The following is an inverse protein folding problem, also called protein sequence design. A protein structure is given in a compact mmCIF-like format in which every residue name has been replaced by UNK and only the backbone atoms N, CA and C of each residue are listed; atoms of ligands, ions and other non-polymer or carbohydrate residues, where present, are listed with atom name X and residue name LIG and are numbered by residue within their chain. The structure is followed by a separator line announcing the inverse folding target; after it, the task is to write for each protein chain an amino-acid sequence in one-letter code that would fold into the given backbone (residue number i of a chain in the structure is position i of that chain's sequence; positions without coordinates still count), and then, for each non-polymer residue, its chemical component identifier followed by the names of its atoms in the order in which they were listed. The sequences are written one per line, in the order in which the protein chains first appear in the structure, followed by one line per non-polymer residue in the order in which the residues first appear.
data_IF_848343271075
#
_entry.id   IF_848343271075
#
_cell.length_a   1.000
_cell.length_b   1.000
_cell.length_c   1.000
_cell.angle_alpha   90.00
_cell.angle_beta   90.00
_cell.angle_gamma   90.00
#
_symmetry.space_group_name_H-M   'P 1'
#
loop_
_entity.id
_entity.type
_entity.pdbx_description
1 polymer ?
#
# COMPACT_ATOMS: atom_id res chain seq x y z
N UNK A 1 13.63 -13.76 44.79
CA UNK A 1 12.66 -13.34 44.23
C UNK A 1 12.51 -14.05 43.26
N UNK A 2 10.66 -14.40 42.97
CA UNK A 2 10.04 -15.05 41.99
C UNK A 2 9.26 -13.85 40.97
N UNK A 3 9.68 -14.08 39.45
CA UNK A 3 9.18 -13.85 38.03
C UNK A 3 8.18 -14.06 38.55
N UNK A 4 7.23 -12.51 38.21
CA UNK A 4 5.86 -13.20 37.64
C UNK A 4 5.96 -13.26 36.34
N UNK A 5 5.56 -14.06 35.13
CA UNK A 5 4.74 -14.08 34.15
C UNK A 5 3.69 -13.76 34.07
N UNK A 6 3.59 -12.65 33.23
CA UNK A 6 2.34 -12.12 32.74
C UNK A 6 1.57 -12.66 31.41
N UNK A 7 0.61 -13.22 32.15
CA UNK A 7 -0.24 -14.15 31.33
C UNK A 7 -0.95 -13.44 30.15
N UNK A 8 -0.78 -13.05 28.67
CA UNK A 8 -1.54 -12.84 28.01
C UNK A 8 -3.14 -13.70 27.49
N UNK A 9 -3.87 -12.70 27.94
CA UNK A 9 -5.46 -13.18 27.10
C UNK A 9 -5.71 -12.85 26.13
N UNK A 10 -5.38 -14.16 25.26
CA UNK A 10 -6.06 -13.72 23.95
C UNK A 10 -7.53 -13.44 23.81
N UNK A 11 -7.79 -12.34 22.84
CA UNK A 11 -8.99 -12.11 22.73
C UNK A 11 -9.45 -13.17 21.60
N UNK A 12 -10.39 -13.84 21.70
CA UNK A 12 -10.92 -14.31 20.42
C UNK A 12 -12.39 -13.68 20.30
N UNK A 13 -12.72 -13.20 19.24
CA UNK A 13 -13.91 -12.63 18.55
C UNK A 13 -14.59 -14.04 17.99
N UNK A 14 -15.76 -14.45 18.52
CA UNK A 14 -16.49 -15.34 17.60
C UNK A 14 -17.01 -14.58 16.62
N UNK A 15 -17.32 -14.77 15.09
CA UNK A 15 -17.85 -14.39 13.90
C UNK A 15 -19.00 -15.15 14.05
N UNK A 16 -20.40 -14.73 14.22
CA UNK A 16 -21.08 -15.74 14.40
C UNK A 16 -21.83 -14.89 12.96
N UNK A 17 -21.34 -16.71 12.08
CA UNK A 17 -22.53 -16.55 10.50
C UNK A 17 -24.05 -17.34 11.22
N UNK A 18 -24.78 -16.57 10.94
CA UNK A 18 -26.32 -17.04 10.60
C UNK A 18 -26.15 -17.36 9.44
N UNK A 19 -26.13 -18.63 8.75
CA UNK A 19 -27.02 -19.24 7.84
C UNK A 19 -28.26 -19.43 8.09
N UNK A 20 -29.05 -18.42 7.35
CA UNK A 20 -30.61 -19.02 7.02
C UNK A 20 -30.97 -20.09 5.51
N UNK A 21 -31.29 -21.19 5.75
CA UNK A 21 -31.90 -21.98 5.13
C UNK A 21 -33.39 -21.51 4.89
N UNK A 22 -32.76 -21.36 3.73
CA UNK A 22 -34.76 -21.62 2.87
C UNK A 22 -34.84 -22.29 2.25
N UNK A 23 -35.92 -23.16 3.10
CA UNK A 23 -36.49 -24.08 2.45
C UNK A 23 -37.31 -24.09 1.45
N UNK A 24 -37.51 -24.19 -0.03
CA UNK A 24 -38.45 -23.92 -0.99
C UNK A 24 -38.95 -25.54 -1.44
N UNK A 25 -40.02 -25.29 -1.15
CA UNK A 25 -41.00 -27.11 -1.57
C UNK A 25 -41.13 -27.11 -2.78
N UNK A 26 -40.64 -28.37 -3.50
CA UNK A 26 -40.93 -28.52 -5.27
C UNK A 26 -41.76 -29.36 -5.10
N UNK A 27 -43.28 -28.27 -6.14
CA UNK A 27 -44.57 -29.05 -5.94
C UNK A 27 -44.74 -29.51 -7.55
N UNK A 28 -44.62 -30.99 -7.58
CA UNK A 28 -44.81 -31.64 -9.05
C UNK A 28 -46.18 -31.44 -9.47
N UNK A 29 -46.52 -30.84 -10.89
CA UNK A 29 -47.35 -31.18 -11.12
C UNK A 29 -47.67 -32.08 -12.48
N UNK A 30 -47.82 -33.32 -12.27
CA UNK A 30 -47.87 -34.12 -13.23
C UNK A 30 -49.43 -33.47 -14.13
N UNK A 31 -48.91 -32.77 -14.80
CA UNK A 31 -50.16 -32.65 -15.97
C UNK A 31 -49.79 -33.85 -17.28
N UNK A 32 -50.69 -35.10 -17.71
CA UNK A 32 -50.80 -35.58 -18.35
C UNK A 32 -51.72 -35.14 -19.48
N UNK A 33 -51.93 -34.62 -20.82
CA UNK A 33 -52.77 -34.08 -21.64
C UNK A 33 -52.04 -34.46 -23.16
N UNK A 34 -52.36 -35.73 -23.35
CA UNK A 34 -52.44 -35.82 -25.01
C UNK A 34 -53.12 -35.33 -26.11
N UNK A 35 -52.37 -34.93 -27.48
CA UNK A 35 -52.86 -35.04 -28.44
C UNK A 35 -51.59 -34.70 -29.42
N UNK A 36 -52.35 -35.26 -30.02
CA UNK A 36 -51.08 -35.34 -31.72
C UNK A 36 -51.23 -34.54 -32.58
N UNK A 37 -49.92 -33.89 -32.87
CA UNK A 37 -49.80 -33.09 -33.84
C UNK A 37 -47.93 -33.41 -34.32
N UNK A 38 -48.23 -34.07 -35.44
CA UNK A 38 -46.70 -34.23 -35.83
C UNK A 38 -45.90 -33.07 -36.63
N UNK A 39 -45.38 -32.26 -35.85
CA UNK A 39 -44.48 -30.94 -36.37
C UNK A 39 -42.97 -32.19 -36.39
N UNK A 40 -42.70 -32.59 -37.32
CA UNK A 40 -41.47 -32.72 -37.25
C UNK A 40 -40.46 -31.85 -37.82
N UNK A 41 -40.52 -31.15 -36.49
CA UNK A 41 -39.12 -29.96 -35.83
C UNK A 41 -38.04 -30.92 -36.21
N UNK A 42 -37.19 -30.67 -36.51
CA UNK A 42 -35.43 -31.78 -36.64
C UNK A 42 -35.33 -31.21 -34.88
N UNK A 43 -34.79 -31.97 -34.14
CA UNK A 43 -34.00 -31.55 -32.70
C UNK A 43 -32.63 -30.64 -33.30
N UNK A 44 -33.56 -29.69 -32.76
CA UNK A 44 -32.64 -28.00 -32.85
C UNK A 44 -30.99 -28.76 -31.65
N UNK A 45 -29.92 -29.09 -32.74
CA UNK A 45 -29.25 -29.24 -31.45
C UNK A 45 -28.65 -27.83 -30.76
N UNK A 46 -28.45 -28.19 -28.90
CA UNK A 46 -28.10 -26.56 -28.69
C UNK A 46 -26.74 -26.25 -29.36
N UNK A 47 -26.77 -24.71 -29.71
CA UNK A 47 -26.13 -24.03 -29.98
C UNK A 47 -25.10 -24.17 -28.83
N UNK A 48 -23.73 -24.24 -29.45
CA UNK A 48 -22.43 -24.61 -28.26
C UNK A 48 -21.94 -23.12 -27.81
N UNK A 49 -22.27 -23.00 -26.48
CA UNK A 49 -20.92 -21.67 -25.61
C UNK A 49 -19.52 -21.90 -26.04
N UNK A 50 -19.56 -20.71 -26.25
CA UNK A 50 -18.22 -20.40 -27.35
C UNK A 50 -18.00 -19.03 -26.93
N UNK A 51 -16.38 -18.36 -27.21
CA UNK A 51 -16.39 -17.00 -27.48
C UNK A 51 -17.10 -16.36 -28.61
N UNK A 52 -17.62 -15.18 -28.41
CA UNK A 52 -18.25 -14.22 -29.45
C UNK A 52 -17.60 -14.46 -31.05
N UNK A 53 -18.20 -14.28 -32.26
CA UNK A 53 -17.08 -13.97 -33.38
C UNK A 53 -16.27 -13.28 -32.97
N UNK A 54 -16.79 -12.14 -32.74
CA UNK A 54 -15.49 -10.80 -32.63
C UNK A 54 -15.74 -10.48 -31.06
N UNK A 55 -14.79 -11.76 -30.29
CA UNK A 55 -15.02 -11.54 -28.77
C UNK A 55 -13.86 -9.92 -28.83
N UNK A 56 -14.68 -9.50 -27.66
CA UNK A 56 -13.79 -8.31 -26.93
C UNK A 56 -13.17 -9.18 -25.43
N UNK A 57 -11.69 -9.16 -25.81
CA UNK A 57 -10.89 -9.53 -25.23
C UNK A 57 -9.90 -8.26 -24.38
N UNK A 58 -9.77 -8.33 -23.15
CA UNK A 58 -8.63 -7.27 -22.68
C UNK A 58 -8.27 -7.91 -21.36
N UNK A 59 -6.88 -7.51 -21.63
CA UNK A 59 -6.42 -7.15 -22.49
C UNK A 59 -5.92 -7.26 -23.63
N UNK A 60 -6.06 -6.73 -25.08
CA UNK A 60 -5.73 -7.84 -26.21
C UNK A 60 -4.60 -8.21 -25.82
N UNK A 61 -4.63 -9.41 -26.75
CA UNK A 61 -3.10 -10.24 -27.20
C UNK A 61 -1.64 -9.24 -27.07
N UNK A 62 -0.55 -9.83 -27.18
CA UNK A 62 0.37 -9.35 -26.86
C UNK A 62 0.70 -7.82 -26.21
N UNK A 63 -0.30 -7.14 -25.18
CA UNK A 63 -0.36 -5.85 -25.01
C UNK A 63 1.13 -5.66 -24.20
N UNK A 64 1.54 -4.64 -24.03
CA UNK A 64 2.92 -4.41 -22.79
C UNK A 64 2.21 -3.61 -21.80
N UNK A 65 2.38 -3.36 -20.64
CA UNK A 65 2.43 -1.95 -19.75
C UNK A 65 0.88 -2.56 -18.96
N UNK A 66 0.22 -3.49 -19.25
CA UNK A 66 -1.01 -3.99 -18.20
C UNK A 66 -0.79 -3.10 -16.90
N UNK A 67 -1.67 -2.85 -16.44
CA UNK A 67 -1.35 -2.58 -14.72
C UNK A 67 -1.10 -3.38 -13.86
N UNK A 68 -0.50 -3.38 -12.65
CA UNK A 68 -0.13 -4.11 -11.75
C UNK A 68 -1.04 -5.35 -11.20
N UNK A 69 -2.53 -4.65 -11.13
CA UNK A 69 -3.90 -5.07 -10.67
C UNK A 69 -4.66 -5.34 -11.77
N UNK A 70 -4.17 -6.46 -13.09
CA UNK A 70 -4.81 -6.81 -13.99
C UNK A 70 -6.62 -7.37 -14.11
N UNK A 71 -7.38 -6.70 -15.38
CA UNK A 71 -7.91 -7.11 -15.42
C UNK A 71 -8.40 -7.85 -16.82
N UNK A 72 -9.40 -8.73 -16.71
CA UNK A 72 -9.15 -9.84 -17.89
C UNK A 72 -10.76 -9.85 -18.28
N UNK A 73 -11.14 -9.66 -19.64
CA UNK A 73 -12.45 -9.86 -19.58
C UNK A 73 -12.64 -10.54 -21.10
N UNK A 74 -13.92 -11.34 -21.03
CA UNK A 74 -13.78 -11.85 -22.44
C UNK A 74 -15.65 -11.66 -22.97
N UNK A 75 -15.97 -11.77 -24.16
CA UNK A 75 -17.46 -11.96 -24.47
C UNK A 75 -18.05 -13.56 -24.91
N UNK A 76 -18.74 -13.88 -24.53
CA UNK A 76 -19.25 -15.24 -24.89
C UNK A 76 -20.19 -14.91 -26.15
N UNK A 77 -20.48 -16.14 -26.76
CA UNK A 77 -21.33 -16.10 -28.00
C UNK A 77 -23.12 -16.17 -27.37
N UNK A 78 -23.35 -16.09 -25.67
CA UNK A 78 -24.48 -16.51 -25.41
C UNK A 78 -24.49 -15.13 -23.79
N UNK A 79 -24.91 -15.19 -23.31
CA UNK A 79 -25.40 -14.72 -22.03
C UNK A 79 -25.02 -15.60 -21.12
N UNK A 80 -24.34 -15.51 -20.08
CA UNK A 80 -23.66 -16.21 -18.82
C UNK A 80 -24.40 -16.46 -18.03
N UNK A 81 -24.47 -17.66 -17.23
CA UNK A 81 -25.09 -17.37 -15.94
C UNK A 81 -24.15 -17.49 -15.18
N UNK A 82 -22.43 -18.06 -15.02
CA UNK A 82 -21.48 -18.21 -14.30
C UNK A 82 -20.00 -17.98 -15.08
N UNK A 83 -18.87 -18.08 -14.90
CA UNK A 83 -17.67 -17.92 -15.58
C UNK A 83 -16.73 -17.69 -14.75
N UNK A 84 -15.70 -18.62 -15.26
CA UNK A 84 -14.25 -18.64 -14.93
C UNK A 84 -13.23 -18.19 -15.84
N UNK A 85 -12.53 -17.43 -15.20
CA UNK A 85 -11.65 -16.90 -15.85
C UNK A 85 -9.99 -17.57 -15.03
N UNK A 86 -8.87 -18.21 -15.41
CA UNK A 86 -8.02 -18.15 -14.74
C UNK A 86 -6.84 -17.44 -15.34
N UNK A 87 -6.30 -16.81 -14.52
CA UNK A 87 -5.11 -15.90 -14.93
C UNK A 87 -3.56 -16.30 -13.88
N UNK A 88 -2.72 -16.72 -14.85
CA UNK A 88 -1.32 -17.38 -14.49
C UNK A 88 -0.08 -16.14 -14.92
N UNK A 89 0.53 -15.49 -14.09
CA UNK A 89 1.77 -14.43 -14.53
C UNK A 89 3.27 -15.23 -13.66
N UNK A 90 3.95 -15.51 -14.64
CA UNK A 90 5.30 -16.31 -14.32
C UNK A 90 5.42 -17.80 -14.30
N UNK A 91 4.19 -18.27 -14.33
CA UNK A 91 4.09 -19.56 -13.90
C UNK A 91 3.11 -19.84 -12.44
N UNK A 92 2.95 -18.79 -11.99
CA UNK A 92 2.06 -18.57 -10.76
C UNK A 92 0.77 -18.18 -11.00
N UNK A 93 0.28 -18.89 -9.91
CA UNK A 93 -1.69 -18.72 -10.64
C UNK A 93 -2.29 -17.21 -9.77
N UNK A 94 -2.65 -16.62 -9.95
CA UNK A 94 -3.18 -14.85 -9.50
C UNK A 94 -4.70 -15.05 -8.84
N UNK A 95 -4.97 -14.78 -7.69
CA UNK A 95 -6.08 -14.51 -6.59
C UNK A 95 -6.50 -13.37 -7.73
N UNK A 96 -7.96 -14.22 -7.71
CA UNK A 96 -9.32 -13.17 -8.12
C UNK A 96 -10.39 -13.50 -8.16
N UNK A 97 -11.07 -12.26 -8.18
CA UNK A 97 -12.92 -12.73 -8.78
C UNK A 97 -13.02 -12.36 -10.15
N UNK A 98 -13.88 -13.61 -10.80
CA UNK A 98 -14.34 -13.19 -12.04
C UNK A 98 -16.09 -12.91 -11.88
N UNK A 99 -17.20 -11.98 -12.28
CA UNK A 99 -17.67 -11.30 -12.23
C UNK A 99 -18.51 -11.92 -13.68
N UNK A 100 -19.99 -11.49 -13.90
CA UNK A 100 -20.66 -11.73 -15.16
C UNK A 100 -21.21 -10.72 -15.26
N UNK A 101 -21.49 -10.52 -16.77
CA UNK A 101 -22.39 -8.92 -17.21
C UNK A 101 -23.22 -9.49 -18.33
N UNK A 102 -24.57 -10.11 -18.41
CA UNK A 102 -24.79 -10.88 -19.64
C UNK A 102 -23.74 -11.80 -20.57
N UNK A 103 -23.47 -11.54 -21.54
CA UNK A 103 -22.49 -12.25 -22.37
C UNK A 103 -21.19 -12.02 -21.85
N UNK A 104 -20.57 -11.00 -20.86
CA UNK A 104 -19.52 -10.60 -20.43
C UNK A 104 -18.74 -10.87 -19.41
N UNK A 105 -17.61 -11.48 -19.21
CA UNK A 105 -16.93 -12.16 -17.74
C UNK A 105 -15.92 -11.51 -17.57
N UNK A 106 -15.86 -10.53 -16.49
CA UNK A 106 -14.65 -9.83 -15.67
C UNK A 106 -14.27 -10.82 -14.98
N UNK A 107 -12.52 -10.68 -14.74
CA UNK A 107 -12.00 -11.37 -13.62
C UNK A 107 -11.29 -10.16 -13.13
N UNK A 108 -10.99 -9.26 -12.08
CA UNK A 108 -9.99 -8.90 -11.57
C UNK A 108 -9.27 -9.26 -10.60
N UNK A 109 -7.90 -8.99 -10.35
CA UNK A 109 -7.14 -9.79 -9.58
C UNK A 109 -7.22 -9.22 -8.09
N UNK A 110 -6.89 -9.98 -7.18
CA UNK A 110 -7.48 -9.41 -5.28
C UNK A 110 -5.82 -8.60 -5.02
N UNK A 111 -5.80 -8.26 -4.36
CA UNK A 111 -4.53 -6.94 -3.50
C UNK A 111 -3.57 -8.26 -3.46
N UNK A 112 -2.26 -8.20 -3.60
CA UNK A 112 -1.40 -7.05 -3.66
C UNK A 112 -1.41 -6.73 -5.55
N UNK A 113 -2.06 -7.83 -6.29
CA UNK A 113 -1.70 -7.49 -7.55
C UNK A 113 -0.34 -8.63 -8.16
N UNK A 114 -0.47 -8.77 -8.69
CA UNK A 114 0.78 -8.77 -9.80
C UNK A 114 2.25 -7.97 -9.97
N UNK A 115 3.35 -8.67 -9.50
CA UNK A 115 4.74 -8.21 -9.99
C UNK A 115 4.73 -7.35 -11.19
N UNK A 116 6.06 -6.67 -11.41
CA UNK A 116 6.02 -5.36 -12.21
C UNK A 116 6.81 -6.29 -13.32
N UNK A 117 6.55 -6.34 -15.04
CA UNK A 117 7.06 -7.25 -16.21
C UNK A 117 6.99 -8.40 -16.18
N UNK A 118 5.82 -9.04 -15.19
CA UNK A 118 5.11 -10.05 -15.52
C UNK A 118 4.56 -10.55 -16.54
N UNK A 119 4.95 -11.93 -17.05
CA UNK A 119 4.73 -12.60 -18.12
C UNK A 119 3.20 -12.98 -17.85
N UNK A 120 2.08 -12.34 -18.19
CA UNK A 120 0.81 -12.99 -17.71
C UNK A 120 0.07 -14.05 -19.10
N UNK A 121 -1.05 -14.97 -18.95
CA UNK A 121 -1.76 -15.90 -20.04
C UNK A 121 -2.87 -16.02 -18.92
N UNK A 122 -3.65 -15.63 -19.83
CA UNK A 122 -4.89 -15.78 -19.40
C UNK A 122 -5.85 -16.88 -20.12
N UNK A 123 -6.64 -17.49 -19.35
CA UNK A 123 -7.63 -18.92 -20.10
C UNK A 123 -9.23 -18.97 -19.59
N UNK A 124 -9.97 -19.09 -20.43
CA UNK A 124 -11.01 -19.65 -20.15
C UNK A 124 -11.17 -20.50 -18.92
N UNK A 125 -11.66 -20.92 -18.26
CA UNK A 125 -12.26 -22.13 -16.85
C UNK A 125 -13.55 -22.69 -17.85
N UNK A 126 -13.67 -23.72 -18.58
CA UNK A 126 -14.52 -24.23 -19.72
C UNK A 126 -15.55 -24.60 -18.59
N UNK A 127 -15.37 -25.65 -17.30
CA UNK A 127 -16.24 -26.12 -16.25
C UNK A 127 -16.70 -25.12 -16.05
N UNK A 128 -16.53 -24.38 -15.33
CA UNK A 128 -16.26 -23.30 -14.42
C UNK A 128 -17.87 -22.42 -15.04
N UNK A 129 -17.42 -21.83 -16.85
CA UNK A 129 -18.02 -20.98 -17.56
C UNK A 129 -19.58 -22.19 -18.35
N UNK A 130 -20.59 -21.36 -17.59
CA UNK A 130 -22.42 -21.82 -18.36
C UNK A 130 -22.71 -20.66 -18.86
N UNK A 131 -23.93 -21.22 -19.56
CA UNK A 131 -25.14 -20.18 -19.39
C UNK A 131 -25.93 -20.29 -19.14
N UNK A 132 -27.25 -19.78 -19.01
CA UNK A 132 -28.56 -20.18 -18.30
C UNK A 132 -29.33 -21.64 -18.39
N UNK A 133 -29.17 -22.39 -19.30
CA UNK A 133 -29.13 -23.47 -19.67
C UNK A 133 -28.35 -24.23 -19.27
N UNK A 134 -27.04 -24.22 -18.39
CA UNK A 134 -26.23 -24.83 -17.81
C UNK A 134 -25.22 -25.64 -18.74
N UNK A 135 -25.44 -25.06 -20.07
CA UNK A 135 -24.50 -25.57 -21.26
C UNK A 135 -23.17 -24.80 -20.75
N UNK A 136 -21.98 -25.85 -20.82
CA UNK A 136 -20.81 -25.57 -20.71
C UNK A 136 -19.74 -25.04 -21.87
N UNK A 137 -18.82 -24.26 -21.63
CA UNK A 137 -17.79 -23.44 -22.58
C UNK A 137 -17.32 -24.90 -23.46
N UNK A 138 -17.53 -23.99 -24.83
CA UNK A 138 -16.70 -25.22 -25.34
C UNK A 138 -15.81 -24.26 -26.47
N UNK A 139 -14.64 -25.11 -26.66
CA UNK A 139 -13.49 -24.10 -28.23
C UNK A 139 -12.47 -23.61 -27.61
N UNK A 140 -11.46 -22.62 -27.90
CA UNK A 140 -10.71 -22.75 -27.49
C UNK A 140 -10.71 -21.94 -26.14
N UNK A 141 -9.55 -22.08 -25.00
CA UNK A 141 -10.28 -21.30 -23.64
C UNK A 141 -8.72 -20.51 -23.59
N UNK A 142 -8.19 -20.20 -24.26
CA UNK A 142 -6.72 -19.68 -24.16
C UNK A 142 -7.63 -18.14 -24.67
N UNK A 143 -7.33 -16.98 -23.86
CA UNK A 143 -7.62 -16.04 -24.20
C UNK A 143 -6.92 -15.10 -24.39
N UNK A 144 -5.98 -14.10 -23.60
CA UNK A 144 -4.55 -13.64 -23.88
C UNK A 144 -3.68 -13.80 -23.38
N UNK A 145 -2.34 -13.25 -24.13
CA UNK A 145 -1.18 -12.98 -22.87
C UNK A 145 -0.77 -11.42 -22.81
N UNK A 146 0.04 -11.07 -22.36
CA UNK A 146 0.20 -10.04 -21.70
C UNK A 146 1.45 -9.71 -21.11
N UNK A 147 2.16 -8.37 -20.88
CA UNK A 147 3.22 -8.32 -19.91
C UNK A 147 2.37 -6.88 -18.57
N UNK A 148 3.08 -6.95 -17.38
CA UNK A 148 2.89 -5.77 -16.51
C UNK A 148 3.68 -4.87 -16.77
N UNK A 149 3.36 -3.63 -16.85
CA UNK A 149 3.91 -2.36 -16.92
C UNK A 149 5.23 -2.81 -16.23
N UNK A 150 6.54 -2.28 -16.67
CA UNK A 150 7.89 -1.91 -15.87
C UNK A 150 7.27 -1.11 -14.15
N UNK A 151 8.24 -0.99 -13.44
CA UNK A 151 8.25 0.04 -12.19
C UNK A 151 8.39 1.13 -12.69
N UNK A 152 7.61 2.25 -12.39
CA UNK A 152 8.00 3.63 -12.57
C UNK A 152 9.36 4.14 -11.56
N UNK A 153 10.81 3.70 -11.51
CA UNK A 153 11.19 4.28 -10.58
C UNK A 153 11.85 5.58 -10.28
N UNK A 154 11.69 6.50 -8.63
CA UNK A 154 11.99 7.50 -8.66
C UNK A 154 13.30 7.67 -9.02
N UNK A 155 13.39 8.72 -9.91
CA UNK A 155 15.10 8.76 -10.62
C UNK A 155 16.53 9.07 -9.17
N UNK A 156 17.57 9.10 -9.65
CA UNK A 156 18.79 9.05 -9.19
C UNK A 156 19.60 7.94 -9.20
N UNK A 157 21.02 8.00 -9.31
CA UNK A 157 21.83 6.85 -9.21
C UNK A 157 21.53 6.16 -8.25
N UNK A 158 21.35 4.79 -8.27
CA UNK A 158 21.30 3.76 -7.92
C UNK A 158 22.73 3.36 -6.78
N UNK A 159 22.50 3.69 -5.71
CA UNK A 159 23.16 3.15 -4.38
C UNK A 159 23.64 1.60 -4.25
N UNK A 160 24.50 1.28 -3.41
CA UNK A 160 25.20 0.02 -3.62
C UNK A 160 24.17 -0.47 -2.33
N UNK A 161 23.04 -1.33 -2.51
CA UNK A 161 22.66 -2.49 -1.10
C UNK A 161 23.23 -2.59 -0.16
N UNK A 162 22.45 -1.90 1.08
CA UNK A 162 23.14 -2.49 2.01
C UNK A 162 22.90 -4.00 3.07
N UNK A 163 23.59 -4.33 3.71
CA UNK A 163 23.79 -5.88 3.47
C UNK A 163 23.36 -6.04 4.75
N UNK A 164 22.45 -7.43 5.28
CA UNK A 164 22.02 -7.63 6.84
C UNK A 164 22.40 -9.13 6.52
N UNK A 165 22.97 -9.93 7.67
CA UNK A 165 23.56 -11.07 8.49
C UNK A 165 24.23 -11.55 6.69
N UNK A 166 25.41 -10.94 5.78
CA UNK A 166 25.91 -11.03 4.82
C UNK A 166 25.41 -10.93 3.54
N UNK A 167 24.05 -11.21 3.36
CA UNK A 167 23.36 -11.10 2.32
C UNK A 167 23.03 -9.56 2.02
N UNK A 168 23.04 -9.14 0.63
CA UNK A 168 22.89 -7.43 0.56
C UNK A 168 21.10 -7.67 0.00
N UNK A 169 20.78 -6.67 0.35
CA UNK A 169 19.39 -6.21 0.42
C UNK A 169 18.94 -6.13 -1.31
N UNK A 170 17.90 -6.50 -1.76
CA UNK A 170 17.69 -6.02 -3.30
C UNK A 170 17.10 -5.03 -4.08
N UNK A 171 17.45 -4.32 -4.66
CA UNK A 171 17.31 -2.98 -5.48
C UNK A 171 15.60 -3.32 -5.85
N UNK A 172 14.87 -3.23 -5.61
CA UNK A 172 13.59 -3.26 -6.02
C UNK A 172 13.48 -2.16 -7.22
N UNK A 173 13.79 -0.78 -6.63
CA UNK A 173 13.91 0.68 -7.69
C UNK A 173 14.47 1.66 -7.23
N UNK A 174 15.83 1.58 -8.10
CA UNK A 174 16.26 3.17 -7.32
C UNK A 174 16.99 2.70 -6.48
N UNK A 175 16.71 3.58 -5.27
CA UNK A 175 17.37 3.43 -4.06
C UNK A 175 16.29 2.87 -3.01
N UNK A 176 15.38 2.50 -3.54
CA UNK A 176 14.38 1.36 -2.43
C UNK A 176 14.86 -0.04 -2.70
N UNK A 177 15.41 -0.32 -1.45
CA UNK A 177 16.50 -1.71 -1.31
C UNK A 177 14.94 -2.69 -0.39
N UNK A 178 14.78 -3.80 -0.77
CA UNK A 178 14.07 -4.59 -0.13
C UNK A 178 14.72 -5.97 0.67
N UNK A 179 14.07 -6.27 1.76
CA UNK A 179 14.67 -7.83 2.34
C UNK A 179 14.21 -9.09 1.49
N UNK A 180 15.43 -10.34 1.19
CA UNK A 180 14.59 -11.00 -0.69
C UNK A 180 13.82 -11.61 -0.40
N UNK A 181 13.54 -11.68 1.26
CA UNK A 181 12.17 -12.37 1.70
C UNK A 181 10.56 -11.27 1.11
N UNK A 182 10.80 -10.27 0.44
CA UNK A 182 10.02 -9.54 0.25
C UNK A 182 9.37 -9.85 -1.23
N UNK A 183 8.28 -10.52 -1.09
CA UNK A 183 7.12 -11.17 -2.42
C UNK A 183 7.48 -9.92 -3.78
N UNK A 184 7.70 -10.19 -4.53
CA UNK A 184 7.54 -8.88 -5.67
C UNK A 184 6.39 -8.20 -6.41
N UNK A 185 5.63 -9.56 -6.13
CA UNK A 185 3.87 -9.02 -6.25
C UNK A 185 3.74 -7.61 -5.27
N UNK A 186 4.13 -6.93 -4.29
CA UNK A 186 4.61 -6.15 -3.41
C UNK A 186 5.71 -4.55 -4.06
N UNK A 187 6.30 -5.13 -4.88
CA UNK A 187 7.48 -3.94 -5.07
C UNK A 187 6.08 -2.97 -6.08
N UNK A 188 5.53 -3.01 -6.57
CA UNK A 188 4.41 -1.85 -7.18
C UNK A 188 3.89 -1.09 -5.83
N UNK A 189 3.52 -1.81 -4.93
CA UNK A 189 2.83 -1.40 -3.69
C UNK A 189 3.87 -0.03 -2.96
N UNK A 190 5.13 -0.29 -2.86
CA UNK A 190 5.69 -0.27 -1.97
C UNK A 190 6.47 1.37 -2.74
N UNK A 191 6.54 1.20 -4.17
CA UNK A 191 7.12 2.22 -5.04
C UNK A 191 5.95 3.13 -5.22
N UNK A 192 4.68 2.92 -5.39
CA UNK A 192 3.54 4.00 -5.42
C UNK A 192 3.57 4.40 -4.10
N UNK A 193 3.65 3.86 -2.99
CA UNK A 193 3.21 4.61 -1.73
C UNK A 193 4.52 5.29 -1.52
N UNK A 194 5.62 5.22 -1.92
CA UNK A 194 6.66 6.14 -2.13
C UNK A 194 6.51 7.22 -2.92
N UNK A 195 5.55 7.28 -3.77
CA UNK A 195 5.44 8.40 -4.49
C UNK A 195 4.48 8.87 -4.15
N UNK A 196 3.44 8.20 -3.58
CA UNK A 196 2.37 9.25 -3.30
C UNK A 196 2.83 9.93 -1.64
N UNK A 197 3.75 9.74 -1.03
CA UNK A 197 4.59 10.37 0.17
C UNK A 197 4.90 11.72 -0.33
N UNK A 198 5.92 11.32 -1.43
CA UNK A 198 6.71 12.66 -2.00
C UNK A 198 5.51 13.94 -2.20
N UNK A 199 4.08 13.17 -3.02
CA UNK A 199 3.15 13.99 -3.20
C UNK A 199 2.31 14.68 -2.27
N UNK A 200 2.40 13.94 -1.12
CA UNK A 200 1.90 14.84 0.36
C UNK A 200 3.15 15.69 0.52
N UNK A 201 4.45 15.59 0.89
CA UNK A 201 5.88 16.31 1.41
C UNK A 201 5.56 17.71 0.30
N UNK A 202 5.51 17.72 -0.77
CA UNK A 202 5.53 18.78 -2.08
C UNK A 202 4.50 19.67 -1.83
N UNK A 203 3.21 19.39 -1.11
CA UNK A 203 2.25 20.47 -1.08
C UNK A 203 2.73 21.13 0.43
N UNK A 204 3.51 20.56 0.81
CA UNK A 204 3.77 22.08 1.96
C UNK A 204 5.66 22.56 1.87
N UNK A 205 6.37 21.35 1.36
CA UNK A 205 7.62 22.23 1.24
C UNK A 205 7.89 22.32 -0.32
N UNK A 206 6.94 22.31 -1.23
CA UNK A 206 7.39 22.57 -2.73
C UNK A 206 8.05 21.73 -3.58
N UNK A 207 8.57 21.78 -4.33
CA UNK A 207 9.83 21.09 -4.68
C UNK A 207 10.81 20.49 -3.81
N UNK A 208 11.10 19.06 -3.96
CA UNK A 208 11.99 18.59 -2.81
C UNK A 208 13.13 19.72 -2.98
N UNK A 209 14.07 19.18 -2.25
CA UNK A 209 15.48 19.83 -1.83
C UNK A 209 16.21 18.63 -1.27
N UNK A 210 15.70 17.81 -0.65
CA UNK A 210 16.53 16.38 -0.79
C UNK A 210 16.31 15.46 -1.48
N UNK A 211 17.93 14.54 -2.10
CA UNK A 211 17.94 13.99 -2.61
C UNK A 211 17.54 12.58 -2.13
N UNK A 212 16.26 11.65 -3.13
CA UNK A 212 16.01 10.69 -2.56
C UNK A 212 16.47 9.99 -1.90
N UNK A 213 16.27 9.50 -0.23
CA UNK A 213 17.04 8.65 0.56
C UNK A 213 17.16 7.43 0.23
N UNK A 214 17.75 6.38 0.71
CA UNK A 214 18.04 4.99 0.75
C UNK A 214 16.62 4.69 1.64
N UNK A 215 15.95 3.61 0.79
CA UNK A 215 14.58 3.81 1.88
C UNK A 215 14.72 1.77 1.49
N UNK A 216 14.60 1.19 3.04
CA UNK A 216 14.89 0.10 3.44
C UNK A 216 13.88 -0.55 3.33
N UNK A 217 13.16 -1.74 3.17
CA UNK A 217 11.96 -2.75 3.72
C UNK A 217 12.24 -4.15 4.21
N UNK A 218 12.02 -3.96 5.32
CA UNK A 218 12.42 -5.68 6.02
C UNK A 218 10.85 -5.79 5.93
N UNK A 219 11.22 -7.18 5.80
CA UNK A 219 10.09 -8.61 6.23
C UNK A 219 10.10 -8.92 7.53
N UNK A 220 11.23 -9.32 7.64
CA UNK A 220 11.64 -9.60 9.44
C UNK A 220 12.09 -8.81 10.20
N UNK A 221 11.24 -9.38 11.57
CA UNK A 221 12.05 -8.43 12.50
C UNK A 221 13.23 -8.32 12.49
N UNK A 222 14.18 -9.19 12.84
CA UNK A 222 15.61 -9.65 12.62
C UNK A 222 16.13 -8.52 11.74
N UNK A 223 15.90 -8.28 10.64
CA UNK A 223 16.03 -7.10 9.42
C UNK A 223 15.62 -5.77 10.18
N UNK A 224 14.24 -5.53 10.54
CA UNK A 224 13.69 -4.42 11.00
C UNK A 224 14.72 -4.16 12.46
N UNK A 225 15.19 -5.09 13.20
CA UNK A 225 16.40 -5.12 14.41
C UNK A 225 17.70 -4.36 14.28
N UNK A 226 17.90 -4.79 13.00
CA UNK A 226 19.12 -4.51 12.39
C UNK A 226 19.11 -3.28 12.31
N UNK A 227 18.69 -2.59 11.65
CA UNK A 227 17.98 -1.26 10.93
C UNK A 227 17.82 0.11 11.65
N UNK A 228 16.55 -0.46 12.11
CA UNK A 228 15.72 0.89 12.69
C UNK A 228 15.89 0.57 14.44
N UNK A 229 16.61 -1.14 15.12
CA UNK A 229 16.74 -0.90 16.60
C UNK A 229 15.55 -1.91 16.72
N UNK A 230 16.23 -2.49 18.52
CA UNK A 230 14.67 -3.74 18.58
C UNK A 230 13.37 -2.50 19.07
N UNK A 231 12.58 -3.09 19.00
CA UNK A 231 10.70 -2.59 19.35
C UNK A 231 10.46 -1.23 18.43
N UNK A 232 11.53 -0.50 17.68
CA UNK A 232 10.90 0.64 17.07
C UNK A 232 10.19 0.14 15.69
N UNK A 233 9.48 1.15 15.50
CA UNK A 233 8.63 1.29 14.34
C UNK A 233 9.43 0.89 12.99
N UNK A 234 8.84 2.34 12.28
CA UNK A 234 9.76 3.35 11.28
C UNK A 234 10.52 3.89 11.79
N UNK A 235 12.23 4.59 10.75
CA UNK A 235 12.86 5.63 11.58
C UNK A 235 13.32 6.13 10.43
N UNK A 236 13.88 7.43 10.45
CA UNK A 236 14.46 8.27 9.74
C UNK A 236 16.10 8.00 10.42
N UNK A 237 16.95 7.51 9.80
CA UNK A 237 18.26 7.94 10.12
C UNK A 237 18.97 8.70 9.51
N UNK A 238 19.79 9.58 10.04
CA UNK A 238 21.01 10.85 9.09
C UNK A 238 21.98 10.11 9.27
N UNK A 239 22.89 10.56 8.29
CA UNK A 239 24.14 10.27 7.94
C UNK A 239 25.09 9.94 8.93
N UNK A 240 25.94 9.18 9.22
CA UNK A 240 26.96 8.59 10.12
C UNK A 240 25.92 8.34 11.67
N UNK A 241 24.89 8.25 11.51
CA UNK A 241 23.44 7.68 12.66
C UNK A 241 23.64 6.33 12.84
N UNK A 242 22.54 5.69 13.69
CA UNK A 242 22.28 4.64 13.72
C UNK A 242 21.14 4.31 14.77
N UNK A 243 20.03 3.35 14.44
CA UNK A 243 19.04 3.31 15.12
C UNK A 243 19.14 1.51 16.09
N UNK A 244 19.93 0.77 15.26
CA UNK A 244 20.23 -0.74 15.31
C UNK A 244 21.56 -1.15 15.78
N UNK A 245 22.30 -1.72 14.04
CA UNK A 245 23.14 -2.03 14.05
C UNK A 245 23.96 -1.49 12.78
N UNK A 246 22.94 -1.01 12.12
CA UNK A 246 23.43 -0.21 10.49
C UNK A 246 24.05 1.33 10.82
N UNK A 247 25.44 1.83 10.73
CA UNK A 247 25.16 2.90 10.57
C UNK A 247 25.08 3.74 8.93
N UNK A 248 24.10 4.59 9.10
CA UNK A 248 23.37 5.07 7.58
C UNK A 248 24.95 5.68 7.03
N UNK A 249 25.12 5.49 5.52
CA UNK A 249 25.90 6.04 5.43
C UNK A 249 25.53 7.37 4.55
N UNK A 250 24.34 7.96 4.58
CA UNK A 250 23.66 9.19 4.04
C UNK A 250 22.28 8.85 4.54
N UNK A 251 21.10 9.52 4.33
CA UNK A 251 20.01 9.77 4.61
C UNK A 251 19.12 8.45 4.25
N UNK A 252 18.19 7.83 5.04
CA UNK A 252 17.78 6.16 5.08
C UNK A 252 16.97 6.30 5.99
N UNK A 253 15.77 5.90 5.25
CA UNK A 253 14.65 5.76 5.76
C UNK A 253 14.28 4.26 6.05
N UNK A 254 14.39 3.92 6.98
CA UNK A 254 13.87 2.26 7.64
C UNK A 254 12.47 1.67 7.68
N UNK A 255 11.97 1.16 6.88
CA UNK A 255 10.35 0.69 6.99
C UNK A 255 10.41 -0.90 7.47
N UNK A 256 10.09 -1.02 8.76
CA UNK A 256 9.85 -2.21 9.69
C UNK A 256 9.08 -3.34 9.00
N UNK A 257 8.40 -3.39 8.21
CA UNK A 257 7.32 -3.68 7.48
C UNK A 257 7.11 -3.26 5.65
N UNK A 258 7.03 -4.29 4.96
CA UNK A 258 6.18 -3.77 3.33
C UNK A 258 4.96 -3.59 3.71
N UNK A 259 3.95 -3.94 4.89
CA UNK A 259 2.52 -3.38 5.11
C UNK A 259 2.76 -1.93 5.32
N UNK A 260 3.54 -0.72 5.60
CA UNK A 260 3.89 0.45 6.19
C UNK A 260 3.61 1.32 4.94
N UNK A 261 4.60 0.53 3.34
CA UNK A 261 4.14 0.84 2.55
C UNK A 261 2.56 1.26 1.03
N UNK A 262 1.68 0.65 1.83
CA UNK A 262 0.75 0.41 1.43
C UNK A 262 0.04 1.88 2.32
N UNK A 263 0.58 2.76 3.68
CA UNK A 263 0.25 3.54 4.33
C UNK A 263 1.02 4.82 3.74
N UNK A 264 1.10 5.37 2.29
CA UNK A 264 1.78 6.77 2.32
C UNK A 264 1.52 7.65 3.30
N UNK A 265 0.44 7.92 4.18
CA UNK A 265 1.13 8.55 6.15
C UNK A 265 2.49 8.40 6.07
N UNK A 266 2.50 7.20 7.18
CA UNK A 266 3.98 6.86 7.30
C UNK A 266 5.07 7.18 6.24
N UNK A 267 5.11 6.55 5.21
CA UNK A 267 6.25 7.49 4.33
C UNK A 267 6.52 9.06 4.35
N UNK A 268 5.41 9.05 4.53
CA UNK A 268 5.76 11.04 4.33
C UNK A 268 5.93 11.80 5.91
N UNK A 269 5.21 11.04 6.55
CA UNK A 269 6.20 11.37 7.88
C UNK A 269 8.14 11.30 8.05
N UNK A 270 8.33 10.25 7.63
CA UNK A 270 9.72 9.86 7.04
C UNK A 270 9.81 10.88 6.22
N UNK A 271 9.70 11.19 5.66
CA UNK A 271 10.44 11.99 4.23
C UNK A 271 10.56 13.38 4.69
N UNK A 272 9.14 13.93 5.59
CA UNK A 272 9.43 14.99 6.27
C UNK A 272 10.81 15.24 6.57
N UNK A 273 11.26 14.63 7.92
CA UNK A 273 12.42 14.40 8.46
C UNK A 273 13.38 14.64 7.30
N UNK A 274 13.44 13.99 6.38
CA UNK A 274 14.63 13.66 5.26
C UNK A 274 14.50 15.40 4.47
N UNK A 275 13.19 15.92 4.24
CA UNK A 275 13.33 17.56 3.79
C UNK A 275 13.58 18.46 4.98
N UNK A 276 13.48 18.20 6.24
CA UNK A 276 13.51 19.48 7.44
C UNK A 276 15.21 19.51 7.65
N UNK A 277 15.95 18.08 7.57
CA UNK A 277 17.25 18.23 7.59
C UNK A 277 17.92 18.74 6.70
N UNK A 278 17.42 18.19 5.18
CA UNK A 278 17.93 19.00 4.28
C UNK A 278 17.79 20.35 3.84
N UNK A 279 16.65 20.99 4.12
CA UNK A 279 16.29 22.39 3.85
C UNK A 279 16.99 23.01 5.26
N UNK A 280 17.42 22.74 6.68
CA UNK A 280 17.99 23.17 7.49
C UNK A 280 19.48 23.30 7.72
N UNK A 281 20.49 21.70 6.30
CA UNK A 281 21.63 21.56 6.53
C UNK A 281 21.77 21.20 7.91
N UNK A 282 20.97 19.91 8.64
CA UNK A 282 21.20 19.37 9.80
C UNK A 282 21.58 20.41 11.14
N UNK A 283 20.95 21.82 10.59
CA UNK A 283 20.74 22.79 12.03
C UNK A 283 19.59 22.21 12.56
N UNK A 284 19.74 22.40 14.17
CA UNK A 284 18.97 22.13 14.90
C UNK A 284 17.38 22.81 15.17
N UNK A 285 16.29 22.11 14.44
CA UNK A 285 14.73 22.19 14.43
C UNK A 285 14.35 21.29 15.51
N UNK A 286 13.46 22.16 16.39
CA UNK A 286 12.83 21.03 18.09
C UNK A 286 11.88 20.16 17.50
N UNK A 287 12.54 19.37 18.42
CA UNK A 287 11.70 17.99 18.34
C UNK A 287 10.02 17.76 17.93
N UNK A 288 9.71 18.50 19.19
CA UNK A 288 7.91 18.66 19.02
C UNK A 288 7.67 19.28 17.49
N UNK A 289 8.38 20.08 17.23
CA UNK A 289 8.08 21.20 16.15
C UNK A 289 8.49 19.77 14.55
N UNK A 290 9.11 19.26 14.70
CA UNK A 290 9.68 18.40 13.60
C UNK A 290 9.05 17.45 13.52
N UNK A 291 8.14 16.41 14.70
CA UNK A 291 7.36 15.97 14.28
C UNK A 291 6.31 16.03 14.46
N UNK A 292 5.49 16.76 14.91
CA UNK A 292 4.61 17.83 14.88
C UNK A 292 4.35 18.10 13.10
N UNK A 293 5.17 18.56 12.42
CA UNK A 293 5.04 18.84 10.99
C UNK A 293 5.12 17.96 10.30
N UNK A 294 6.17 16.51 10.79
CA UNK A 294 5.91 15.14 10.09
C UNK A 294 4.05 14.88 9.96
N UNK A 295 3.95 14.91 11.15
CA UNK A 295 2.77 14.13 11.37
C UNK A 295 1.48 15.32 10.68
N UNK A 296 1.34 16.40 10.85
CA UNK A 296 0.94 17.29 9.56
C UNK A 296 0.78 17.16 8.17
N UNK A 297 1.87 16.81 7.77
CA UNK A 297 2.25 16.67 6.33
C UNK A 297 1.44 15.01 6.46
N UNK A 298 1.87 13.89 7.12
CA UNK A 298 1.34 13.23 7.14
C UNK A 298 -0.23 12.72 7.02
N UNK A 299 -0.86 14.01 7.33
CA UNK A 299 -2.49 14.39 7.68
C UNK A 299 -3.23 12.77 8.41
N UNK A 300 -2.00 12.03 9.39
CA UNK A 300 -2.39 10.96 10.07
C UNK A 300 -3.75 10.96 10.66
N UNK A 301 -4.91 10.22 10.33
CA UNK A 301 -6.28 9.91 10.82
C UNK A 301 -6.24 9.75 12.29
N UNK A 302 -5.17 9.14 12.59
CA UNK A 302 -5.07 8.48 14.08
C UNK A 302 -5.55 9.82 14.85
N UNK A 303 -4.87 11.33 14.41
CA UNK A 303 -4.94 12.21 15.27
C UNK A 303 -6.54 12.98 15.38
N UNK A 304 -7.54 12.25 14.67
CA UNK A 304 -9.22 12.61 14.78
C UNK A 304 -9.90 12.32 15.78
N UNK A 305 -9.15 11.31 16.45
CA UNK A 305 -9.79 10.84 17.29
C UNK A 305 -9.29 10.48 18.73
N UNK A 306 -7.53 11.54 18.69
CA UNK A 306 -7.28 11.54 19.97
C UNK A 306 -7.86 13.11 20.74
N UNK A 307 -8.06 12.57 22.15
CA UNK A 307 -8.04 13.92 22.91
C UNK A 307 -7.53 13.97 24.35
N UNK A 308 -7.09 14.83 24.58
CA UNK A 308 -6.50 15.82 25.32
C UNK A 308 -5.38 16.02 25.30
N UNK A 309 -4.35 16.42 26.43
CA UNK A 309 -3.05 17.52 26.10
C UNK A 309 -2.24 15.50 26.13
N UNK A 310 -0.99 15.75 25.46
CA UNK A 310 -0.10 14.95 25.94
C UNK A 310 0.86 15.21 26.91
N UNK A 311 1.55 16.52 26.65
CA UNK A 311 2.33 17.08 27.33
C UNK A 311 1.63 18.64 27.98
N UNK A 312 1.87 19.34 29.28
CA UNK A 312 1.40 20.74 29.42
C UNK A 312 2.07 21.79 28.80
N UNK A 313 3.73 21.14 28.27
CA UNK A 313 4.33 22.20 27.57
C UNK A 313 4.87 21.00 26.60
N UNK A 314 4.81 21.62 25.33
CA UNK A 314 5.75 20.94 23.94
C UNK A 314 6.67 21.49 24.06
N UNK A 315 7.29 22.33 24.68
CA UNK A 315 8.80 23.50 24.30
C UNK A 315 9.98 22.69 25.29
N UNK A 316 9.02 21.74 26.21
CA UNK A 316 10.20 20.82 27.20
C UNK A 316 10.51 19.60 26.42
N UNK A 317 10.10 19.11 25.47
CA UNK A 317 10.62 18.60 24.12
C UNK A 317 11.43 18.75 23.28
N UNK A 318 12.16 19.64 23.43
CA UNK A 318 12.97 19.99 22.31
C UNK A 318 14.22 19.40 21.45
N UNK A 319 14.59 18.57 22.45
CA UNK A 319 15.76 17.51 21.87
C UNK A 319 14.99 15.97 21.77
N UNK A 320 15.86 15.64 20.60
CA UNK A 320 15.23 14.01 19.92
C UNK A 320 15.10 13.29 21.42
N UNK A 321 16.04 12.90 22.02
CA UNK A 321 16.44 12.11 23.43
C UNK A 321 14.88 12.44 24.23
N UNK A 322 14.65 13.25 24.33
CA UNK A 322 13.67 14.11 25.51
C UNK A 322 12.70 13.72 24.93
N UNK A 323 12.11 14.14 23.56
CA UNK A 323 10.87 13.64 22.64
C UNK A 323 10.93 12.01 23.24
N UNK A 324 12.39 11.41 22.31
CA UNK A 324 11.73 9.41 22.67
C UNK A 324 11.64 8.89 24.18
N UNK A 325 12.38 9.36 24.70
CA UNK A 325 12.03 9.59 27.05
C UNK A 325 10.62 9.81 26.74
N UNK A 326 10.03 10.82 26.17
CA UNK A 326 8.51 11.12 26.57
C UNK A 326 7.46 10.32 26.31
N UNK A 327 7.74 10.18 25.19
CA UNK A 327 6.81 8.96 23.83
C UNK A 327 6.64 7.64 24.03
N UNK A 328 7.68 7.14 24.89
CA UNK A 328 7.89 5.60 24.61
C UNK A 328 6.73 5.40 25.40
N UNK A 329 6.15 5.38 26.63
CA UNK A 329 4.75 4.51 26.69
C UNK A 329 3.54 5.21 25.61
N UNK A 330 2.70 4.03 25.03
CA UNK A 330 1.24 3.92 24.36
C UNK A 330 0.73 5.18 24.49
N UNK A 331 0.13 4.85 25.80
CA UNK A 331 -0.64 6.29 26.44
C UNK A 331 -0.49 7.43 26.54
N UNK A 332 0.83 8.40 25.65
CA UNK A 332 0.81 9.41 25.98
C UNK A 332 1.58 9.61 24.73
N UNK A 333 2.32 8.86 23.95
CA UNK A 333 2.49 8.29 22.03
C UNK A 333 2.03 9.48 21.33
N UNK A 334 0.29 8.58 21.36
CA UNK A 334 -0.31 9.43 20.49
C UNK A 334 -0.56 10.98 20.38
N UNK A 335 -0.97 11.15 22.01
CA UNK A 335 -1.72 12.74 22.13
C UNK A 335 -0.40 13.26 22.28
N UNK A 336 0.57 12.86 22.31
CA UNK A 336 1.93 14.52 22.05
C UNK A 336 1.94 14.17 20.57
N UNK A 337 2.01 13.53 19.31
CA UNK A 337 2.11 13.26 18.44
C UNK A 337 0.76 14.50 17.64
N UNK A 338 -0.12 14.28 18.27
CA UNK A 338 -1.54 14.93 17.56
C UNK A 338 -1.64 16.28 18.56
N UNK A 339 -0.80 16.66 19.51
CA UNK A 339 -0.89 17.73 20.16
C UNK A 339 0.26 18.92 19.62
N UNK A 340 1.30 18.21 18.85
CA UNK A 340 2.17 18.83 18.25
C UNK A 340 1.96 19.34 17.11
N UNK A 341 1.34 18.20 16.17
CA UNK A 341 0.53 18.37 15.51
C UNK A 341 -0.56 19.76 15.21
N UNK A 342 -1.33 19.65 16.02
CA UNK A 342 -1.85 20.48 16.25
C UNK A 342 -1.54 21.66 16.58
N UNK A 343 -0.80 22.25 17.14
CA UNK A 343 0.27 23.67 17.20
C UNK A 343 0.83 23.89 15.88
N UNK A 344 1.09 22.66 15.01
CA UNK A 344 2.43 23.45 13.98
C UNK A 344 0.88 23.68 12.57
N UNK A 345 -0.35 22.66 12.64
CA UNK A 345 -1.48 22.91 12.09
C UNK A 345 -1.96 24.56 12.28
N UNK A 346 -1.87 25.02 13.59
CA UNK A 346 -2.70 25.94 14.38
C UNK A 346 -1.64 27.43 13.41
N UNK A 347 -0.14 27.02 13.67
CA UNK A 347 0.52 28.27 13.20
C UNK A 347 0.98 27.77 11.77
N UNK A 348 0.31 26.85 11.11
CA UNK A 348 0.45 27.00 9.52
C UNK A 348 -0.75 27.51 8.92
N UNK A 349 -2.06 27.48 9.92
CA UNK A 349 -3.09 28.40 9.32
C UNK A 349 -3.00 29.87 9.04
N UNK A 350 -1.61 30.02 10.27
CA UNK A 350 -1.82 31.71 9.97
C UNK A 350 -0.72 31.67 8.95
N UNK A 351 0.10 30.91 8.56
CA UNK A 351 1.68 31.44 7.89
C UNK A 351 1.33 30.89 6.52
N UNK A 352 0.60 29.96 6.39
CA UNK A 352 1.13 29.05 5.07
C UNK A 352 2.27 28.09 4.88
N UNK A 353 2.31 27.44 4.00
CA UNK A 353 3.47 26.50 3.73
C UNK A 353 4.48 26.80 3.72
N UNK A 354 4.66 27.98 3.05
CA UNK A 354 6.12 29.15 2.62
C UNK A 354 6.42 29.67 4.04
N UNK A 355 5.56 29.92 5.24
CA UNK A 355 6.46 29.90 6.17
C UNK A 355 7.01 28.90 6.76
N UNK A 356 6.79 27.61 6.34
CA UNK A 356 7.41 26.49 6.74
C UNK A 356 8.79 26.65 6.16
N UNK A 357 8.95 26.75 5.28
CA UNK A 357 10.07 26.96 4.58
C UNK A 357 10.81 28.21 4.35
N UNK A 358 10.18 29.23 4.67
CA UNK A 358 10.95 30.52 5.15
C UNK A 358 11.68 30.19 6.70
N UNK A 359 11.17 29.45 7.47
CA UNK A 359 11.39 29.21 8.40
C UNK A 359 12.50 28.36 8.76
N UNK A 360 12.63 26.89 7.79
CA UNK A 360 13.41 26.04 7.76
C UNK A 360 14.63 26.61 7.26
N UNK A 361 14.56 27.87 6.18
CA UNK A 361 15.36 28.30 5.63
C UNK A 361 16.42 29.37 6.39
N UNK A 362 15.20 30.22 7.56
CA UNK A 362 16.01 30.77 8.15
C UNK A 362 17.04 30.06 8.98
N UNK A 363 16.75 28.74 9.74
CA UNK A 363 18.07 28.36 10.52
C UNK A 363 18.72 27.72 9.98
N UNK A 364 18.94 27.55 8.14
CA UNK A 364 20.18 26.84 7.60
C UNK A 364 20.79 28.25 7.89
N UNK A 365 20.61 29.64 7.36
CA UNK A 365 21.46 30.54 7.43
C UNK A 365 22.26 31.17 9.08
N UNK A 366 21.71 30.33 9.89
CA UNK A 366 22.26 30.23 11.25
C UNK A 366 21.28 30.95 12.52
N UNK A 367 20.06 31.42 11.56
CA UNK A 367 19.23 32.60 12.82
C UNK A 367 18.38 31.50 13.74
N UNK A 368 18.14 31.93 15.09
CA UNK A 368 17.96 30.97 16.08
C UNK A 368 15.94 30.30 15.65
N UNK A 369 15.85 29.40 15.47
CA UNK A 369 14.53 28.58 15.56
C UNK A 369 13.25 29.41 16.39
N UNK A 370 13.58 29.35 17.67
CA UNK A 370 12.72 29.90 18.42
C UNK A 370 12.49 31.56 18.33
N UNK A 371 13.48 32.29 17.90
CA UNK A 371 13.43 33.65 17.69
C UNK A 371 12.79 33.35 16.25
N UNK A 372 13.02 33.08 15.11
CA UNK A 372 11.64 33.10 13.97
C UNK A 372 10.58 32.39 14.31
N UNK A 373 10.43 31.62 14.85
CA UNK A 373 9.23 31.14 15.09
C UNK A 373 8.24 32.16 15.84
N UNK A 374 8.56 32.42 17.27
CA UNK A 374 8.37 33.32 17.94
C UNK A 374 7.56 34.81 16.89
N UNK A 375 8.70 35.37 16.17
CA UNK A 375 8.63 36.58 15.37
C UNK A 375 7.78 36.61 14.21
N UNK A 376 7.29 35.14 13.66
CA UNK A 376 6.66 34.51 13.21
C UNK A 376 4.58 34.51 13.39
N UNK A 377 4.93 34.47 14.60
CA UNK A 377 3.76 34.28 15.41
C UNK A 377 2.78 36.24 16.12
N UNK A 378 3.93 36.42 15.81
CA UNK A 378 3.29 38.24 16.39
C UNK A 378 2.96 38.71 14.79
N UNK A 379 3.12 38.29 13.68
CA UNK A 379 2.41 39.40 12.34
C UNK A 379 1.79 38.63 11.72
#
# INVERSE_FOLDING_TARGET
HPTKEAKMKKSLYPVLMRGAAIAMPVTMLLACGGGGGGDNSAPTMPVALTLAAAPAIAPANGTTGADYAPAVQFTASKALAAAGIKLVCDGVAVAGKTTVSGAVATFKSDAPGVAANAQCTASVDAVATKDAAGTVFTGSTALTSFTVKALACPGGAVNTPPSFNGAALVAACGNVFVEPAVAKNLWPGIVNGIQAALDLDRKVYGPPQATQPDVLVCQSGACADYFAGPRRRNVTLYPNTYAGQYVAPRMTVVLTSPTWTQNPYVLAHEFSHVEVATRTGGKHVPAWFDEGLATYIAGEPICTNVTGKGIDDLRKLDQETDWVAYTGPEDVFFKTYCQARAEVAAWIGKRGNAGVVQLLDAVRQGQSFAGQYGAMQTQ
#
